data_IF_236699679768
#
_entry.id   IF_236699679768
#
_cell.length_a   1.000
_cell.length_b   1.000
_cell.length_c   1.000
_cell.angle_alpha   90.00
_cell.angle_beta   90.00
_cell.angle_gamma   90.00
#
_symmetry.space_group_name_H-M   'P 1'
#
loop_
_entity.id
_entity.type
_entity.pdbx_description
1 polymer ?
#
# COMPACT_ATOMS: atom_id res chain seq x y z
N UNK A 1 19.72 12.63 1.99
CA UNK A 1 19.00 12.15 3.49
C UNK A 1 18.63 11.03 2.99
N UNK A 2 18.95 10.37 3.71
CA UNK A 2 18.38 8.72 4.12
C UNK A 2 16.91 8.65 4.88
N UNK A 3 15.73 8.81 3.57
CA UNK A 3 14.77 7.85 4.03
C UNK A 3 14.62 6.65 4.70
N UNK A 4 14.43 6.93 6.29
CA UNK A 4 14.72 5.71 6.83
C UNK A 4 13.12 5.02 5.98
N UNK A 5 13.44 3.75 5.22
CA UNK A 5 12.69 2.73 4.40
C UNK A 5 11.46 2.21 5.90
N UNK A 6 10.10 2.96 5.53
CA UNK A 6 9.22 2.51 6.53
C UNK A 6 8.99 0.81 6.40
N UNK A 7 9.02 -0.37 6.93
CA UNK A 7 8.36 -1.03 7.14
C UNK A 7 7.29 -1.37 6.60
N UNK A 8 6.76 -2.14 5.59
CA UNK A 8 5.26 -2.54 5.48
C UNK A 8 4.74 -3.41 6.59
N UNK A 9 3.90 -3.31 6.50
CA UNK A 9 2.82 -3.91 8.37
C UNK A 9 2.16 -4.63 7.35
N UNK A 10 0.78 -5.40 7.93
CA UNK A 10 -0.06 -6.27 7.23
C UNK A 10 -1.24 -5.67 6.93
N UNK A 11 -1.45 -4.06 7.48
CA UNK A 11 -2.60 -3.49 7.77
C UNK A 11 -2.52 -2.39 6.40
N UNK A 12 -1.11 -1.85 5.83
CA UNK A 12 -0.51 -1.40 5.13
C UNK A 12 -0.77 -2.26 3.65
N UNK A 13 -0.61 -3.73 3.88
CA UNK A 13 -0.47 -4.56 2.91
C UNK A 13 -1.92 -4.47 2.42
N UNK A 14 -2.83 -4.85 3.34
CA UNK A 14 -4.16 -4.94 3.04
C UNK A 14 -4.71 -3.61 2.50
N UNK A 15 -4.60 -2.40 2.95
CA UNK A 15 -4.74 -1.19 1.87
C UNK A 15 -4.33 -1.09 0.71
N UNK A 16 -2.67 -1.60 0.35
CA UNK A 16 -2.19 -1.62 -0.80
C UNK A 16 -2.89 -2.42 -2.20
N UNK A 17 -3.43 -3.24 -1.37
CA UNK A 17 -4.30 -4.38 -1.88
C UNK A 17 -5.52 -4.14 -2.71
N UNK A 18 -6.35 -3.18 -1.87
CA UNK A 18 -7.57 -2.86 -1.50
C UNK A 18 -7.22 -1.53 -2.75
N UNK A 19 -6.52 -0.38 -2.59
CA UNK A 19 -6.17 0.86 -3.59
C UNK A 19 -5.78 0.30 -4.93
N UNK A 20 -5.19 -1.01 -4.95
CA UNK A 20 -4.79 -0.95 -6.47
C UNK A 20 -6.07 -2.34 -7.48
N UNK A 21 -6.92 -2.43 -6.30
CA UNK A 21 -8.16 -2.94 -6.78
C UNK A 21 -8.89 -2.30 -7.82
N UNK A 22 -8.88 -0.73 -6.81
CA UNK A 22 -9.49 0.40 -6.98
C UNK A 22 -8.95 1.31 -8.08
N UNK A 23 -8.07 0.32 -8.72
CA UNK A 23 -6.83 1.17 -9.87
C UNK A 23 -6.12 2.95 -9.59
N UNK A 24 -6.04 3.06 -8.18
CA UNK A 24 -5.18 3.64 -7.66
C UNK A 24 -3.61 3.73 -7.78
N UNK A 25 -3.02 4.68 -8.73
CA UNK A 25 -1.17 4.12 -9.07
C UNK A 25 -0.52 3.88 -7.85
N UNK A 26 1.02 4.03 -7.99
CA UNK A 26 1.53 3.52 -6.96
C UNK A 26 2.38 4.71 -6.37
N UNK A 27 2.21 5.80 -6.90
CA UNK A 27 2.59 7.40 -6.50
C UNK A 27 1.85 7.93 -5.26
N UNK A 28 0.29 7.11 -5.63
CA UNK A 28 -0.70 7.96 -4.72
C UNK A 28 -0.56 7.03 -3.59
N UNK A 29 -0.67 5.27 -3.47
CA UNK A 29 -0.63 4.99 -2.93
C UNK A 29 0.61 5.04 -1.45
N UNK A 30 1.91 4.98 -2.73
CA UNK A 30 3.45 5.22 -1.67
C UNK A 30 3.31 6.66 -0.80
N UNK A 31 2.82 8.05 -1.54
CA UNK A 31 2.16 9.37 -0.81
C UNK A 31 2.08 9.02 0.73
N UNK A 32 0.44 8.37 0.01
CA UNK A 32 -0.41 8.45 1.21
C UNK A 32 0.51 7.47 2.83
N UNK A 33 0.95 6.41 2.40
CA UNK A 33 1.64 5.25 3.30
C UNK A 33 2.93 6.11 3.50
N UNK A 34 3.70 6.80 3.21
CA UNK A 34 5.19 7.52 3.29
C UNK A 34 6.07 5.62 3.05
N UNK A 35 5.64 5.48 2.18
CA UNK A 35 6.68 4.47 1.82
C UNK A 35 7.31 4.26 0.38
N UNK A 36 8.00 3.74 0.36
CA UNK A 36 8.48 3.54 -1.21
C UNK A 36 7.87 2.57 -2.14
N UNK A 37 7.86 3.00 -3.27
CA UNK A 37 6.62 2.18 -4.40
C UNK A 37 7.01 1.14 -4.75
N UNK A 38 8.59 0.42 -4.55
CA UNK A 38 8.78 -0.84 -4.69
C UNK A 38 8.44 -2.14 -3.13
N UNK A 39 7.87 -1.42 -2.34
CA UNK A 39 7.05 -2.01 -1.19
C UNK A 39 5.70 -1.98 -1.64
N UNK A 40 5.23 -1.64 -2.59
CA UNK A 40 3.77 -1.72 -3.06
C UNK A 40 4.12 -2.69 -3.80
N UNK A 41 5.02 -2.76 -5.29
CA UNK A 41 5.03 -4.16 -5.81
C UNK A 41 5.52 -5.42 -5.02
N UNK A 42 5.94 -4.95 -3.92
CA UNK A 42 6.46 -6.59 -3.36
C UNK A 42 5.19 -6.94 -2.59
N UNK A 43 4.13 -6.39 -1.52
CA UNK A 43 2.52 -6.50 -1.58
C UNK A 43 2.20 -7.21 -2.91
N UNK A 44 2.10 -6.72 -3.90
CA UNK A 44 0.89 -6.72 -5.19
C UNK A 44 1.66 -8.09 -5.95
N UNK A 45 3.09 -8.25 -5.69
CA UNK A 45 3.94 -9.86 -6.04
C UNK A 45 3.66 -10.86 -5.15
N UNK A 46 3.38 -10.88 -4.33
CA UNK A 46 3.17 -11.31 -3.17
C UNK A 46 4.28 -12.27 -2.34
N UNK A 47 5.61 -11.11 -2.47
CA UNK A 47 6.35 -11.37 -1.57
C UNK A 47 6.54 -10.66 -0.27
N UNK A 48 5.46 -9.63 0.63
CA UNK A 48 5.22 -9.20 1.71
C UNK A 48 3.65 -9.45 1.42
N UNK A 49 3.26 -10.26 2.59
CA UNK A 49 1.99 -10.56 3.16
C UNK A 49 1.24 -11.30 2.07
N UNK A 50 1.63 -12.18 1.70
CA UNK A 50 0.85 -12.56 0.74
C UNK A 50 -0.60 -13.44 1.27
N UNK A 51 -0.72 -13.49 2.47
CA UNK A 51 -1.60 -13.81 2.52
C UNK A 51 -2.79 -13.35 3.55
N UNK A 52 -2.62 -12.08 3.62
CA UNK A 52 -3.46 -11.13 4.25
C UNK A 52 -4.71 -10.53 2.89
N UNK A 53 -5.87 -10.84 3.44
CA UNK A 53 -6.58 -10.20 2.13
C UNK A 53 -6.64 -8.71 2.23
N UNK A 54 -7.17 -8.18 1.19
CA UNK A 54 -7.49 -6.65 1.07
C UNK A 54 -8.58 -6.30 2.05
N UNK A 55 -8.58 -4.78 2.58
CA UNK A 55 -9.14 -4.33 3.51
C UNK A 55 -10.28 -4.06 2.65
N UNK A 56 -11.64 -3.94 3.22
CA UNK A 56 -13.44 -3.60 2.76
C UNK A 56 -13.12 -2.75 2.36
N UNK A 57 -12.45 -1.40 3.39
CA UNK A 57 -13.14 -0.17 2.61
C UNK A 57 -11.60 0.64 2.74
N UNK A 58 -11.68 1.62 2.08
CA UNK A 58 -10.09 3.38 2.24
C UNK A 58 -10.36 4.01 3.50
N UNK A 59 -9.49 4.41 4.02
CA UNK A 59 -9.61 5.38 5.37
C UNK A 59 -10.70 6.85 4.65
N UNK A 60 -11.31 7.38 5.52
CA UNK A 60 -11.83 8.50 5.07
C UNK A 60 -11.12 9.72 4.57
N UNK A 61 -9.41 9.64 5.14
CA UNK A 61 -8.78 10.46 4.46
C UNK A 61 -7.47 9.83 3.44
N UNK A 62 -8.19 9.06 2.79
CA UNK A 62 -7.48 8.80 1.50
C UNK A 62 -8.00 9.11 0.26
N UNK A 63 -6.57 10.06 -0.42
CA UNK A 63 -7.10 10.66 -1.67
C UNK A 63 -8.11 10.59 -2.35
N UNK A 64 -8.64 11.06 -2.87
CA UNK A 64 -9.76 10.48 -3.71
C UNK A 64 -9.40 10.69 -5.59
N UNK A 65 -9.55 9.53 -6.07
CA UNK A 65 -9.11 9.22 -7.24
C UNK A 65 -9.87 9.99 -8.40
#
# INVERSE_FOLDING_TARGET
MHMHDRKVTAEMAALIKLARALKYNYSVIAAYLVINQGRIADVMKGRLFPDVAPRAYLPDDFPKA
#
